data_IF_616540303805
#
_entry.id   IF_616540303805
#
_cell.length_a   1.000
_cell.length_b   1.000
_cell.length_c   1.000
_cell.angle_alpha   90.00
_cell.angle_beta   90.00
_cell.angle_gamma   90.00
#
_symmetry.space_group_name_H-M   'P 1'
#
loop_
_entity.id
_entity.type
_entity.pdbx_description
1 polymer ?
#
# COMPACT_ATOMS: atom_id res chain seq x y z
N UNK A 1 -4.84 -6.58 -15.40
CA UNK A 1 -3.55 -7.02 -16.26
C UNK A 1 -4.41 -8.16 -16.86
N UNK A 2 -3.58 -8.96 -15.69
CA UNK A 2 -3.90 -10.59 -15.95
C UNK A 2 -5.48 -10.88 -15.91
N UNK A 3 -6.17 -11.39 -16.81
CA UNK A 3 -7.22 -12.02 -16.53
C UNK A 3 -8.74 -11.17 -16.03
N UNK A 4 -8.17 -9.86 -16.94
CA UNK A 4 -8.85 -9.10 -16.25
C UNK A 4 -10.31 -8.67 -17.07
N UNK A 5 -10.69 -9.79 -17.99
CA UNK A 5 -12.05 -9.62 -18.42
C UNK A 5 -13.22 -10.59 -17.60
N UNK A 6 -11.96 -11.40 -17.01
CA UNK A 6 -12.82 -12.83 -15.87
C UNK A 6 -13.36 -12.01 -14.65
N UNK A 7 -12.17 -11.12 -14.38
CA UNK A 7 -12.65 -10.26 -13.13
C UNK A 7 -13.73 -8.92 -13.40
N UNK A 8 -13.62 -8.87 -14.49
CA UNK A 8 -14.59 -7.75 -14.63
C UNK A 8 -15.99 -8.68 -15.25
N UNK A 9 -16.00 -9.69 -15.64
CA UNK A 9 -17.33 -10.76 -15.64
C UNK A 9 -18.07 -10.76 -13.95
N UNK A 10 -16.72 -11.11 -13.20
CA UNK A 10 -17.42 -12.03 -11.76
C UNK A 10 -17.70 -10.51 -11.74
N UNK A 11 -17.43 -9.63 -11.14
CA UNK A 11 -17.88 -7.93 -10.67
C UNK A 11 -19.41 -8.02 -10.96
N UNK A 12 -19.84 -8.06 -12.82
CA UNK A 12 -20.63 -7.89 -13.31
C UNK A 12 -22.08 -8.93 -12.78
N UNK A 13 -21.48 -10.58 -12.52
CA UNK A 13 -22.49 -11.40 -12.28
C UNK A 13 -22.80 -11.73 -10.49
N UNK A 14 -21.75 -11.01 -9.86
CA UNK A 14 -22.20 -10.66 -8.43
C UNK A 14 -22.94 -8.99 -8.15
N UNK A 15 -23.27 -8.93 -8.57
CA UNK A 15 -23.96 -7.15 -9.10
C UNK A 15 -23.01 -6.73 -8.28
N UNK A 16 -21.36 -6.54 -8.17
CA UNK A 16 -20.23 -5.83 -7.60
C UNK A 16 -20.54 -5.94 -5.63
N UNK A 17 -21.53 -7.40 -5.24
CA UNK A 17 -21.75 -7.19 -4.10
C UNK A 17 -22.17 -6.45 -2.99
N UNK A 18 -22.92 -5.85 -4.33
CA UNK A 18 -23.79 -4.47 -3.01
C UNK A 18 -22.92 -3.53 -3.10
N UNK A 19 -21.76 -2.92 -3.83
CA UNK A 19 -21.18 -2.09 -3.83
C UNK A 19 -20.94 -1.54 -5.11
N UNK A 20 -20.56 -0.27 -5.37
CA UNK A 20 -20.28 0.77 -6.94
C UNK A 20 -18.82 0.39 -6.67
N UNK A 21 -18.52 -0.63 -8.12
CA UNK A 21 -17.21 -1.23 -8.44
C UNK A 21 -16.67 -0.36 -9.79
N UNK A 22 -15.71 -0.24 -9.77
CA UNK A 22 -14.73 1.06 -11.05
C UNK A 22 -13.84 -0.21 -11.13
N UNK A 23 -13.30 -0.17 -12.34
CA UNK A 23 -11.96 -0.89 -13.16
C UNK A 23 -11.77 0.39 -13.39
N UNK A 24 -10.00 -0.02 -13.16
CA UNK A 24 -8.86 0.90 -13.79
C UNK A 24 -8.19 -0.22 -14.29
N UNK A 25 -8.07 -0.13 -16.24
CA UNK A 25 -7.85 -1.30 -16.85
C UNK A 25 -6.21 -1.40 -17.30
N UNK A 26 -5.56 -2.38 -16.66
CA UNK A 26 -4.37 -2.25 -17.27
C UNK A 26 -3.59 -3.13 -17.90
N UNK A 27 -4.81 -3.59 -19.18
CA UNK A 27 -4.13 -4.91 -20.04
C UNK A 27 -3.46 -4.39 -20.62
N UNK A 28 -3.00 -3.07 -21.29
CA UNK A 28 -2.05 -2.48 -22.17
C UNK A 28 -0.39 -2.47 -21.36
N UNK A 29 -0.69 -1.92 -20.31
CA UNK A 29 0.45 -2.20 -19.61
C UNK A 29 0.40 -2.13 -18.22
N UNK A 30 1.05 -3.54 -17.37
CA UNK A 30 1.38 -3.30 -16.35
C UNK A 30 2.21 -1.96 -15.26
N UNK A 31 1.43 -1.17 -14.75
CA UNK A 31 1.88 -0.03 -14.15
C UNK A 31 2.30 -0.22 -13.06
N UNK A 32 2.91 -1.63 -11.68
CA UNK A 32 2.76 -1.54 -10.73
C UNK A 32 1.81 -0.91 -9.74
N UNK A 33 1.88 -0.74 -8.23
CA UNK A 33 0.82 -0.33 -7.69
C UNK A 33 1.14 1.49 -7.45
N UNK A 34 2.04 1.66 -7.95
CA UNK A 34 2.09 3.25 -7.54
C UNK A 34 1.25 3.94 -9.05
N UNK A 35 1.88 3.89 -10.12
CA UNK A 35 1.60 3.84 -11.54
C UNK A 35 0.00 3.49 -11.58
N UNK A 36 -0.18 2.27 -10.89
CA UNK A 36 -1.88 1.84 -11.22
C UNK A 36 -2.64 2.71 -10.57
N UNK A 37 -2.05 3.10 -9.04
CA UNK A 37 -2.72 3.91 -8.92
C UNK A 37 -3.00 5.46 -9.06
N UNK A 38 -2.13 6.03 -9.21
CA UNK A 38 -2.09 7.40 -10.50
C UNK A 38 -3.10 7.17 -12.07
N UNK A 39 -2.91 6.10 -12.48
CA UNK A 39 -4.09 5.48 -13.42
C UNK A 39 -5.52 5.62 -12.93
N UNK A 40 -5.71 5.24 -11.92
CA UNK A 40 -7.15 5.57 -11.40
C UNK A 40 -7.41 6.60 -10.38
N UNK A 41 -6.61 7.85 -10.55
CA UNK A 41 -7.03 8.91 -9.86
C UNK A 41 -7.95 9.77 -10.54
N UNK A 42 -8.60 9.64 -11.52
CA UNK A 42 -10.09 9.70 -12.26
C UNK A 42 -11.39 9.05 -11.64
N UNK A 43 -11.05 8.08 -11.52
CA UNK A 43 -11.92 7.47 -10.55
C UNK A 43 -12.43 7.37 -9.30
N UNK A 44 -10.86 7.82 -8.45
CA UNK A 44 -10.49 8.00 -7.47
C UNK A 44 -11.45 9.30 -6.68
N UNK A 45 -10.74 10.57 -7.45
CA UNK A 45 -11.22 11.73 -6.58
C UNK A 45 -12.62 12.36 -7.62
N UNK A 46 -13.24 13.16 -6.92
CA UNK A 46 -14.17 13.54 -7.71
C UNK A 46 -13.88 15.08 -8.36
N UNK A 47 -12.64 15.69 -7.97
CA UNK A 47 -12.45 16.83 -8.07
C UNK A 47 -10.97 16.99 -7.87
N UNK A 48 -9.80 17.64 -8.79
CA UNK A 48 -8.38 17.61 -8.25
C UNK A 48 -8.61 18.77 -6.80
N UNK A 49 -9.65 18.92 -6.31
CA UNK A 49 -9.79 19.80 -4.54
C UNK A 49 -10.27 18.75 -3.85
N UNK A 50 -10.78 17.56 -4.05
CA UNK A 50 -10.49 16.30 -2.99
C UNK A 50 -9.70 15.75 -2.51
N UNK A 51 -10.22 16.15 -1.00
CA UNK A 51 -9.77 15.91 0.39
C UNK A 51 -9.98 14.40 0.84
N UNK A 52 -10.82 13.73 0.00
CA UNK A 52 -11.16 12.38 0.78
C UNK A 52 -10.48 11.18 0.62
N UNK A 53 -9.79 10.76 1.96
CA UNK A 53 -8.64 9.83 2.02
C UNK A 53 -8.81 8.15 1.49
N UNK A 54 -7.79 8.35 0.74
CA UNK A 54 -8.05 6.89 0.23
C UNK A 54 -7.16 5.95 0.77
N UNK A 55 -8.59 4.73 1.12
CA UNK A 55 -8.03 3.52 1.40
C UNK A 55 -7.36 2.73 0.21
N UNK A 56 -6.30 2.27 -0.09
CA UNK A 56 -5.55 1.07 -1.02
C UNK A 56 -5.26 0.34 -0.05
N UNK A 57 -5.92 -1.05 -0.79
CA UNK A 57 -5.39 -2.71 -0.01
C UNK A 57 -4.26 -3.31 -1.49
N UNK A 58 -3.94 -4.27 -0.99
CA UNK A 58 -3.47 -4.98 -2.20
C UNK A 58 -4.48 -6.48 -1.86
N UNK A 59 -4.94 -7.20 -3.26
CA UNK A 59 -5.71 -7.51 -3.10
C UNK A 59 -5.89 -9.09 -2.27
N UNK A 60 -4.48 -9.38 -2.51
CA UNK A 60 -3.99 -11.03 -2.06
C UNK A 60 -3.47 -10.82 -0.47
N UNK A 61 -3.95 -9.84 0.18
CA UNK A 61 -3.92 -10.06 2.00
C UNK A 61 -5.04 -10.52 2.07
N UNK A 62 -4.86 -11.53 3.40
CA UNK A 62 -6.17 -11.94 3.77
C UNK A 62 -5.63 -11.08 5.54
N UNK A 63 -6.47 -11.00 6.10
CA UNK A 63 -6.30 -10.15 7.55
C UNK A 63 -7.40 -9.72 8.28
N UNK A 64 -7.17 -9.57 9.64
CA UNK A 64 -8.03 -9.75 10.64
C UNK A 64 -7.82 -7.83 11.42
N UNK A 65 -7.86 -7.23 10.01
CA UNK A 65 -6.97 -5.61 10.22
C UNK A 65 -8.76 -4.84 10.42
N UNK A 66 -8.79 -4.12 11.58
CA UNK A 66 -10.09 -3.05 12.02
C UNK A 66 -10.03 -2.54 10.66
N UNK A 67 -11.10 -2.08 9.53
CA UNK A 67 -10.52 -0.75 8.74
C UNK A 67 -11.52 0.56 10.00
N UNK A 68 -12.08 0.17 10.93
CA UNK A 68 -12.80 1.88 11.58
C UNK A 68 -11.21 2.32 12.84
N UNK A 69 -11.10 1.67 13.15
CA UNK A 69 -9.47 1.60 13.47
C UNK A 69 -8.43 2.36 12.78
N UNK A 70 -8.17 1.91 11.80
CA UNK A 70 -7.25 2.84 10.90
C UNK A 70 -7.98 4.23 10.27
N UNK A 71 -8.86 3.93 10.17
CA UNK A 71 -9.54 5.22 9.54
C UNK A 71 -9.24 6.19 10.22
N UNK A 72 -9.73 5.11 12.35
CA UNK A 72 -9.63 6.76 13.36
C UNK A 72 -8.07 7.31 13.38
N UNK A 73 -6.94 6.23 13.14
CA UNK A 73 -5.68 6.43 13.05
C UNK A 73 -5.47 7.62 12.19
N UNK A 74 -5.55 7.76 10.67
CA UNK A 74 -5.26 9.04 9.87
C UNK A 74 -5.53 10.00 10.54
N UNK A 75 -4.32 11.15 10.31
CA UNK A 75 -4.24 12.16 10.75
C UNK A 75 -4.19 12.83 9.02
N UNK A 76 -5.20 14.06 8.85
CA UNK A 76 -5.09 14.38 7.21
C UNK A 76 -3.85 15.56 7.40
N UNK A 77 -3.29 15.77 8.47
CA UNK A 77 -1.60 16.60 8.23
C UNK A 77 -0.66 15.86 7.83
N UNK A 78 -0.68 14.12 7.61
CA UNK A 78 0.05 13.44 6.90
C UNK A 78 0.09 13.06 5.29
N UNK A 79 0.80 12.79 4.95
CA UNK A 79 0.91 11.96 3.67
C UNK A 79 -0.01 10.91 3.58
N UNK A 80 0.54 9.96 4.85
CA UNK A 80 -0.34 8.76 5.06
C UNK A 80 -0.13 8.11 5.97
N UNK A 81 -0.86 7.03 6.27
CA UNK A 81 -1.28 5.94 7.27
C UNK A 81 -0.69 4.60 6.91
N UNK A 82 0.40 4.00 7.20
CA UNK A 82 0.49 2.35 6.64
C UNK A 82 0.25 1.65 7.47
N UNK A 83 0.09 0.56 7.49
CA UNK A 83 0.11 -0.28 8.19
C UNK A 83 0.86 -1.83 8.22
N UNK A 84 1.18 -1.89 9.40
CA UNK A 84 2.87 -2.16 9.19
C UNK A 84 2.33 -3.65 10.03
N UNK A 85 3.68 -4.17 10.43
CA UNK A 85 3.54 -5.44 11.19
C UNK A 85 4.98 -6.03 11.58
N UNK A 86 5.50 -6.13 12.72
CA UNK A 86 6.35 -6.78 13.26
C UNK A 86 7.19 -8.38 12.61
N UNK A 87 6.22 -8.70 11.14
CA UNK A 87 6.54 -10.22 11.04
C UNK A 87 8.05 -10.57 10.34
N UNK A 88 8.71 -11.42 10.31
CA UNK A 88 9.82 -11.66 9.84
C UNK A 88 9.72 -11.68 8.22
N UNK A 89 10.23 -10.64 7.64
CA UNK A 89 10.36 -10.69 5.87
C UNK A 89 12.41 -10.23 5.56
N UNK A 90 12.49 -10.39 4.63
CA UNK A 90 13.95 -9.39 4.12
C UNK A 90 13.83 -8.00 4.21
N UNK A 91 12.70 -7.43 3.23
CA UNK A 91 11.95 -6.15 3.42
C UNK A 91 11.28 -5.33 5.04
N UNK A 92 11.88 -4.21 4.97
CA UNK A 92 11.16 -3.64 6.10
C UNK A 92 11.42 -2.07 5.78
N UNK A 93 10.37 -1.09 6.45
CA UNK A 93 10.35 -0.03 5.98
C UNK A 93 10.74 0.11 7.48
N UNK A 94 11.57 1.88 7.44
CA UNK A 94 12.21 1.90 8.77
C UNK A 94 11.47 3.43 9.15
N UNK A 95 11.45 3.22 10.40
CA UNK A 95 10.34 4.34 11.64
C UNK A 95 11.46 4.60 12.48
N UNK A 96 11.16 6.16 12.78
CA UNK A 96 11.64 6.34 14.05
C UNK A 96 10.66 6.37 15.28
N UNK A 97 11.40 7.00 16.57
CA UNK A 97 10.86 6.44 17.57
C UNK A 97 9.45 7.34 17.55
N UNK A 98 9.11 8.80 16.45
CA UNK A 98 7.61 9.01 16.50
C UNK A 98 6.57 8.58 15.58
N UNK A 99 7.22 7.28 15.01
CA UNK A 99 6.67 6.18 14.01
C UNK A 99 6.27 6.80 12.65
N UNK A 100 7.89 7.98 12.41
CA UNK A 100 7.29 8.39 11.05
C UNK A 100 8.50 7.78 9.58
N UNK A 101 8.12 7.34 8.76
CA UNK A 101 8.86 6.54 7.96
C UNK A 101 10.26 7.50 7.56
N UNK A 102 11.23 6.78 7.62
CA UNK A 102 12.50 7.09 7.33
C UNK A 102 13.01 6.85 6.06
N UNK A 103 12.84 5.92 5.50
CA UNK A 103 13.57 4.71 4.45
C UNK A 103 12.96 3.17 4.48
N UNK A 104 13.89 2.27 3.92
CA UNK A 104 13.47 0.96 3.48
C UNK A 104 14.79 0.56 3.66
N UNK A 105 14.57 -1.26 4.06
CA UNK A 105 15.88 -2.20 3.87
C UNK A 105 15.90 -3.41 2.75
N UNK A 106 17.08 -3.80 2.64
CA UNK A 106 16.66 -5.52 2.57
C UNK A 106 17.89 -5.86 3.03
N UNK A 107 17.63 -6.77 4.03
CA UNK A 107 18.44 -7.52 5.11
C UNK A 107 19.17 -8.75 4.60
N UNK A 108 18.89 -9.18 3.23
CA UNK A 108 19.33 -10.13 2.72
C UNK A 108 20.65 -9.74 1.73
N UNK A 109 20.04 -8.70 1.04
CA UNK A 109 21.37 -7.83 -0.04
C UNK A 109 21.94 -6.80 1.09
N UNK A 110 21.87 -6.06 2.35
CA UNK A 110 22.27 -4.75 2.61
C UNK A 110 21.35 -3.56 2.06
N UNK A 111 21.03 -3.77 1.21
CA UNK A 111 20.34 -2.57 0.35
C UNK A 111 19.61 -1.48 1.19
N UNK A 112 19.80 -0.09 1.88
CA UNK A 112 19.25 0.56 2.50
C UNK A 112 18.80 1.71 1.06
N UNK A 113 17.58 2.20 1.40
CA UNK A 113 17.08 3.50 0.70
C UNK A 113 16.13 4.49 1.66
N UNK A 114 16.88 5.74 1.40
CA UNK A 114 17.42 6.23 0.17
C UNK A 114 18.97 5.67 0.24
N UNK A 115 19.93 5.79 0.35
CA UNK A 115 20.96 5.39 -0.23
C UNK A 115 22.45 6.44 0.66
N UNK A 116 21.61 7.39 0.54
CA UNK A 116 22.34 8.61 1.96
C UNK A 116 21.31 8.56 3.44
N UNK A 117 20.80 7.15 3.81
CA UNK A 117 19.96 7.00 4.96
C UNK A 117 21.15 6.33 5.56
N UNK A 118 21.57 6.68 7.36
CA UNK A 118 22.20 5.93 7.91
C UNK A 118 21.28 5.50 9.00
N UNK A 119 20.98 4.20 9.25
CA UNK A 119 20.14 3.69 9.68
C UNK A 119 20.60 3.83 11.17
N UNK A 120 19.78 4.56 12.19
CA UNK A 120 19.77 5.00 13.42
C UNK A 120 19.66 3.65 14.49
N UNK A 121 20.16 3.70 15.85
CA UNK A 121 20.00 2.49 16.51
C UNK A 121 18.22 2.10 17.07
N UNK A 122 17.69 3.26 16.85
CA UNK A 122 16.25 3.63 17.60
C UNK A 122 15.19 3.59 16.34
N UNK A 123 15.67 3.14 14.96
CA UNK A 123 14.71 3.05 14.07
C UNK A 123 14.14 1.13 14.09
N UNK A 124 12.70 1.61 14.00
CA UNK A 124 12.03 0.40 14.11
C UNK A 124 12.41 -0.65 12.19
N UNK A 125 12.18 -1.65 12.44
CA UNK A 125 12.21 -2.40 11.34
C UNK A 125 10.47 -3.35 11.20
N UNK A 126 9.74 -2.46 9.96
CA UNK A 126 8.43 -2.84 10.52
C UNK A 126 7.85 -3.43 8.87
N UNK A 127 7.44 -4.49 8.67
CA UNK A 127 6.99 -4.82 7.68
C UNK A 127 5.52 -4.36 6.99
N UNK A 128 5.78 -3.69 5.48
CA UNK A 128 4.51 -3.15 5.44
C UNK A 128 3.70 -4.64 4.73
N UNK A 129 2.53 -3.75 5.19
CA UNK A 129 1.52 -5.00 5.05
C UNK A 129 0.51 -4.97 4.11
N UNK A 130 0.86 -4.09 2.55
CA UNK A 130 -0.17 -3.79 1.77
C UNK A 130 -1.22 -3.40 1.78
N UNK A 131 -1.49 -2.23 2.83
CA UNK A 131 -3.01 -1.46 2.97
C UNK A 131 -2.44 -0.31 3.90
N UNK A 132 -2.56 0.78 3.44
CA UNK A 132 -2.30 2.09 3.67
C UNK A 132 -4.21 3.35 3.35
N UNK A 133 -3.78 4.42 4.03
CA UNK A 133 -4.82 5.00 3.73
C UNK A 133 -3.43 6.62 3.46
N UNK A 134 -4.14 7.12 2.19
CA UNK A 134 -3.14 8.00 1.70
C UNK A 134 -4.10 9.53 1.75
N UNK A 135 -3.33 10.61 1.49
CA UNK A 135 -3.81 11.98 1.62
C UNK A 135 -4.11 11.89 0.02
N UNK A 136 -4.93 12.51 -0.41
CA UNK A 136 -5.48 12.95 -1.99
C UNK A 136 -4.18 13.32 -2.28
N UNK A 137 -3.80 14.42 -1.91
CA UNK A 137 -2.55 15.52 -2.21
C UNK A 137 -0.93 14.73 -2.80
N UNK A 138 -1.31 13.25 -2.62
CA UNK A 138 0.26 12.23 -3.22
C UNK A 138 0.16 12.30 -4.42
N UNK A 139 -1.31 12.25 -5.31
CA UNK A 139 -1.64 12.44 -6.47
C UNK A 139 -0.52 13.90 -7.39
N UNK A 140 -0.65 14.95 -6.44
CA UNK A 140 0.46 16.06 -6.81
C UNK A 140 1.97 15.98 -6.88
N UNK A 141 2.45 14.68 -6.02
CA UNK A 141 3.81 14.37 -6.41
C UNK A 141 4.07 12.96 -7.28
N UNK A 142 3.28 12.21 -7.97
CA UNK A 142 3.53 11.09 -8.93
C UNK A 142 3.63 11.11 -10.32
N UNK A 143 3.82 12.50 -10.80
CA UNK A 143 4.25 12.81 -12.13
C UNK A 143 5.83 13.05 -12.12
N UNK A 144 6.02 13.71 -10.86
CA UNK A 144 7.71 13.80 -10.70
C UNK A 144 8.56 12.87 -10.37
N UNK A 145 7.86 11.48 -9.89
CA UNK A 145 8.47 10.15 -9.49
C UNK A 145 8.49 9.65 -10.92
N UNK A 146 7.16 9.81 -11.68
CA UNK A 146 7.03 9.51 -13.25
C UNK A 146 7.94 9.91 -14.24
N UNK A 147 8.60 11.25 -13.88
CA UNK A 147 9.67 11.83 -14.81
C UNK A 147 11.43 10.91 -14.46
N UNK A 148 11.29 10.46 -13.44
CA UNK A 148 12.58 9.45 -13.36
C UNK A 148 12.42 8.25 -13.40
N UNK A 149 11.04 7.69 -13.00
CA UNK A 149 11.11 6.08 -13.16
C UNK A 149 10.43 5.53 -14.34
N UNK A 150 9.96 6.43 -14.92
CA UNK A 150 8.60 5.93 -16.43
C UNK A 150 7.24 5.80 -15.94
N UNK A 151 6.42 5.61 -16.20
CA UNK A 151 4.63 5.45 -15.59
C UNK A 151 5.04 3.54 -14.75
N UNK A 152 5.94 2.93 -14.48
CA UNK A 152 5.80 1.40 -13.96
C UNK A 152 6.76 1.60 -12.79
N UNK A 153 6.12 2.50 -11.54
CA UNK A 153 6.74 2.43 -10.30
C UNK A 153 5.90 2.11 -9.18
N UNK A 154 6.36 1.59 -8.10
CA UNK A 154 5.70 1.10 -6.73
C UNK A 154 5.43 2.11 -5.78
N UNK A 155 4.22 1.72 -4.98
CA UNK A 155 4.16 3.00 -3.95
C UNK A 155 5.25 2.62 -3.05
N UNK A 156 6.10 1.93 -2.76
CA UNK A 156 7.11 1.66 -2.27
C UNK A 156 8.23 3.05 -2.26
N UNK A 157 8.44 2.98 -3.87
CA UNK A 157 8.95 3.60 -3.99
C UNK A 157 8.92 5.74 -4.44
N UNK A 158 7.34 5.55 -4.53
CA UNK A 158 6.64 6.65 -4.21
C UNK A 158 6.93 7.30 -2.88
N UNK A 159 6.64 6.35 -1.24
CA UNK A 159 6.78 6.96 -0.31
C UNK A 159 7.98 7.30 0.27
N UNK A 160 9.24 6.59 -0.29
CA UNK A 160 10.63 6.64 -0.04
C UNK A 160 11.37 7.96 -0.85
N UNK A 161 10.61 8.51 -2.27
CA UNK A 161 11.01 9.47 -3.12
C UNK A 161 10.83 10.82 -1.96
N UNK A 162 9.36 10.60 -1.11
CA UNK A 162 8.66 11.85 -0.13
C UNK A 162 9.08 11.47 0.52
N UNK A 163 9.04 10.72 1.68
CA UNK A 163 9.72 10.42 2.95
C UNK A 163 10.43 11.93 4.44
N UNK A 164 11.30 12.30 3.27
CA UNK A 164 12.50 13.53 3.29
C UNK A 164 11.73 14.91 3.88
N UNK A 165 10.22 14.99 3.09
CA UNK A 165 9.83 16.16 3.25
C UNK A 165 8.27 16.18 3.77
N UNK A 166 7.75 14.77 3.32
CA UNK A 166 5.99 14.43 4.07
C UNK A 166 6.14 13.58 5.03
N UNK A 167 5.36 13.39 5.95
CA UNK A 167 5.31 12.51 7.02
C UNK A 167 4.29 11.34 6.52
N UNK A 168 4.73 10.12 6.31
CA UNK A 168 4.06 8.55 6.32
C UNK A 168 4.04 8.15 7.78
N UNK A 169 2.87 8.02 8.71
CA UNK A 169 2.77 7.22 9.83
C UNK A 169 2.67 5.51 9.97
N UNK A 170 3.19 4.91 10.77
CA UNK A 170 2.90 3.55 10.67
C UNK A 170 1.94 3.24 11.59
N UNK A 171 1.18 2.50 11.73
CA UNK A 171 0.22 2.03 12.28
C UNK A 171 0.15 0.45 12.07
N UNK A 172 0.81 0.34 13.44
CA UNK A 172 1.10 -1.15 14.06
C UNK A 172 -0.54 -1.20 15.03
N UNK A 173 -1.22 -2.49 14.19
CA UNK A 173 -2.07 -2.92 15.27
C UNK A 173 -2.05 -3.77 16.40
N UNK A 174 -2.39 -3.90 17.11
CA UNK A 174 -2.39 -4.91 18.10
C UNK A 174 -2.92 -6.22 17.98
N UNK A 175 -2.37 -6.91 17.90
CA UNK A 175 -2.67 -8.60 17.52
C UNK A 175 -2.89 -8.43 16.26
N UNK A 176 -2.38 -7.94 15.37
CA UNK A 176 -2.70 -8.29 13.82
C UNK A 176 -2.07 -9.61 13.29
N UNK A 177 -2.73 -9.94 12.24
CA UNK A 177 -2.53 -11.24 11.84
C UNK A 177 -3.03 -11.12 9.98
N UNK A 178 -1.72 -11.23 9.35
CA UNK A 178 -1.98 -11.14 7.81
C UNK A 178 -1.15 -12.64 7.20
N UNK A 179 -1.89 -12.92 6.02
CA UNK A 179 -1.23 -13.89 5.18
C UNK A 179 -1.16 -13.27 3.83
N UNK A 180 -0.35 -13.20 3.18
CA UNK A 180 -0.53 -13.31 1.50
C UNK A 180 -0.99 -14.71 0.86
N UNK A 181 -2.32 -14.26 -0.12
CA UNK A 181 -2.35 -15.44 -0.82
C UNK A 181 -2.18 -15.30 -2.53
N UNK A 182 -1.23 -14.79 -2.62
CA UNK A 182 -1.17 -14.81 -3.76
C UNK A 182 -0.38 -15.79 -4.71
N UNK A 183 -0.03 -16.90 -3.80
CA UNK A 183 0.24 -18.26 -4.60
C UNK A 183 -0.91 -19.52 -4.45
N UNK A 184 -0.73 -20.03 -5.66
CA UNK A 184 -1.76 -21.15 -5.58
C UNK A 184 -2.02 -22.24 -4.87
N UNK A 185 -0.59 -22.51 -4.03
CA UNK A 185 -0.52 -23.52 -3.59
C UNK A 185 -0.84 -23.31 -1.69
N UNK A 186 -1.23 -21.82 -1.70
CA UNK A 186 -1.59 -21.52 -0.26
C UNK A 186 -3.10 -21.51 -0.06
N UNK A 187 -4.08 -21.88 -1.19
CA UNK A 187 -4.75 -21.71 -0.73
C UNK A 187 -5.98 -22.17 0.60
N UNK A 188 -5.29 -23.50 0.53
CA UNK A 188 -5.76 -25.26 2.20
C UNK A 188 -5.42 -24.12 2.96
N UNK A 189 -4.07 -23.18 3.27
CA UNK A 189 -3.77 -22.23 3.88
C UNK A 189 -4.07 -20.92 4.31
N UNK A 190 -5.03 -20.34 3.48
CA UNK A 190 -5.41 -18.94 3.30
C UNK A 190 -7.04 -19.60 3.63
N UNK A 191 -7.81 -20.58 3.52
CA UNK A 191 -8.80 -20.86 3.54
C UNK A 191 -8.85 -21.62 5.43
N UNK A 192 -8.06 -22.02 5.87
CA UNK A 192 -7.70 -21.70 7.06
C UNK A 192 -7.60 -20.91 7.94
N UNK A 193 -6.18 -20.11 7.27
CA UNK A 193 -6.09 -18.67 7.77
C UNK A 193 -7.92 -18.34 8.67
N UNK A 194 -8.40 -18.28 7.46
CA UNK A 194 -9.67 -17.11 7.15
C UNK A 194 -10.87 -17.43 8.25
N UNK A 195 -11.12 -18.85 8.49
CA UNK A 195 -11.73 -19.55 9.30
C UNK A 195 -11.77 -18.71 10.51
N UNK A 196 -9.92 -18.72 10.81
CA UNK A 196 -9.61 -18.04 12.17
C UNK A 196 -9.32 -16.47 12.22
N UNK A 197 -9.60 -15.88 11.42
CA UNK A 197 -9.96 -14.30 11.86
C UNK A 197 -11.40 -13.89 12.44
#
# INVERSE_FOLDING_TARGET
HHFADKIIEAIREADGWGCTIQVSDERDCLLETGGGLRKAKDLLLRSDNDQTPILACNVDILSNIDIQSLCAAYDPHTMGTLVVSERHTQRYLLFDEQQTLRGWTNIATGEVRPASLQIQHDFQRLAFSGMQILNPAIFNHMDAIMAVKGEKFSLIDLYLSLCSEYVFKAHLPADYRMMDVGKIDQIDEAERFAQSL
#
